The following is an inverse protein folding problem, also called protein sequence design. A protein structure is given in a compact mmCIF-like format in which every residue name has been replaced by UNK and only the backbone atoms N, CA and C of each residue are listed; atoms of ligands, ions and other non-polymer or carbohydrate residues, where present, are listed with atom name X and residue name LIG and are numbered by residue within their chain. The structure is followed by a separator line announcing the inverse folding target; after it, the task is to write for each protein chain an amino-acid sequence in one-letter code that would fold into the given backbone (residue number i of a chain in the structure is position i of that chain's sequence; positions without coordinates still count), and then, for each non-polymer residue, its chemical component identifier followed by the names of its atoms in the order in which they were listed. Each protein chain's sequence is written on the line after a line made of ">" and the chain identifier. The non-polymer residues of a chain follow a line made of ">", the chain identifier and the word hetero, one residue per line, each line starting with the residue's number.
data_IF_920092021290
#
_entry.id   IF_920092021290
#
_cell.length_a   1.000
_cell.length_b   1.000
_cell.length_c   1.000
_cell.angle_alpha   90.00
_cell.angle_beta   90.00
_cell.angle_gamma   90.00
#
_symmetry.space_group_name_H-M   'P 1'
#
loop_
_entity.id
_entity.type
_entity.pdbx_description
1 polymer ?
#
# COMPACT_ATOMS: atom_id res chain seq x y z
N UNK A 1 12.51 -14.53 0.62
CA UNK A 1 11.89 -13.32 0.00
C UNK A 1 11.35 -11.89 1.07
N UNK A 2 11.47 -10.75 0.20
CA UNK A 2 11.09 -9.30 0.92
C UNK A 2 9.67 -9.31 1.63
N UNK A 3 9.12 -9.61 2.56
CA UNK A 3 7.85 -9.45 3.59
C UNK A 3 6.81 -8.94 2.26
N UNK A 4 7.04 -8.02 2.21
CA UNK A 4 6.08 -6.51 1.35
C UNK A 4 5.74 -7.50 -0.09
N UNK A 5 7.21 -8.15 -0.87
CA UNK A 5 7.13 -8.78 -2.22
C UNK A 5 6.01 -9.98 -1.78
N UNK A 6 6.13 -10.80 -0.66
CA UNK A 6 4.77 -12.18 -0.63
C UNK A 6 3.60 -11.38 -0.61
N UNK A 7 3.37 -10.12 0.12
CA UNK A 7 1.79 -9.51 0.69
C UNK A 7 1.80 -8.78 -0.94
N UNK A 8 2.02 -8.45 -1.99
CA UNK A 8 1.95 -7.57 -3.36
C UNK A 8 1.98 -8.77 -4.39
N UNK A 9 2.08 -9.93 -4.19
CA UNK A 9 2.25 -10.76 -4.64
C UNK A 9 0.76 -11.58 -5.44
N UNK A 10 -0.41 -11.48 -4.65
CA UNK A 10 -1.76 -11.18 -4.99
C UNK A 10 -1.83 -10.80 -5.89
N UNK A 11 -3.21 -11.58 -6.89
CA UNK A 11 -3.86 -11.14 -7.96
C UNK A 11 -4.52 -9.98 -7.99
N UNK A 12 -4.12 -8.98 -8.61
CA UNK A 12 -5.01 -7.54 -8.18
C UNK A 12 -4.38 -6.20 -7.57
N UNK A 13 -5.04 -5.43 -7.08
CA UNK A 13 -4.67 -4.17 -6.42
C UNK A 13 -4.42 -4.68 -4.65
N UNK A 14 -3.20 -4.29 -4.31
CA UNK A 14 -2.94 -4.28 -2.82
C UNK A 14 -2.42 -2.79 -2.11
N UNK A 15 -2.85 -2.83 -1.41
CA UNK A 15 -2.21 -1.11 -0.52
C UNK A 15 -2.38 -1.44 0.82
N UNK A 16 -1.27 -0.90 0.93
CA UNK A 16 -0.29 -1.12 2.14
C UNK A 16 -0.71 0.05 3.20
N UNK A 17 -1.59 0.46 4.14
CA UNK A 17 -2.38 1.63 4.88
C UNK A 17 -1.62 1.67 6.39
N UNK A 18 -1.80 2.65 7.12
CA UNK A 18 -1.83 2.59 8.58
C UNK A 18 -3.48 3.23 9.02
N UNK A 19 -3.57 3.20 10.50
CA UNK A 19 -4.99 3.84 10.81
C UNK A 19 -4.71 5.27 11.07
N UNK A 20 -3.46 6.02 11.07
CA UNK A 20 -3.27 7.64 11.17
C UNK A 20 -2.82 8.47 10.23
N UNK A 21 -3.14 7.64 8.89
CA UNK A 21 -2.60 8.08 7.90
C UNK A 21 -4.14 8.56 6.91
N UNK A 22 -4.67 9.67 7.00
CA UNK A 22 -5.59 10.83 6.48
C UNK A 22 -5.54 10.31 5.01
N UNK A 23 -4.41 10.17 3.50
CA UNK A 23 -3.85 10.13 2.97
C UNK A 23 -4.69 9.23 2.35
N UNK A 24 -4.41 7.78 2.76
CA UNK A 24 -5.05 6.16 3.51
C UNK A 24 -6.46 6.27 3.21
N UNK A 25 -7.12 6.88 3.75
CA UNK A 25 -8.38 6.92 3.60
C UNK A 25 -8.79 7.48 2.19
N UNK A 26 -8.38 8.30 1.39
CA UNK A 26 -8.27 9.23 0.38
C UNK A 26 -8.17 7.98 -1.01
N UNK A 27 -7.36 7.27 -0.80
CA UNK A 27 -6.42 6.55 -1.82
C UNK A 27 -8.00 5.14 -1.49
N UNK A 28 -8.23 4.69 -0.23
CA UNK A 28 -9.51 3.81 -0.51
C UNK A 28 -10.55 4.50 -1.11
N UNK A 29 -10.98 5.47 -0.62
CA UNK A 29 -12.53 6.01 -1.57
C UNK A 29 -11.93 6.15 -2.76
N UNK A 30 -11.10 6.36 -3.07
CA UNK A 30 -10.76 6.28 -4.88
C UNK A 30 -11.28 5.00 -5.05
N UNK A 31 -10.05 3.66 -4.92
CA UNK A 31 -10.41 2.48 -5.25
C UNK A 31 -11.67 1.97 -4.99
N UNK A 32 -12.58 2.69 -4.04
CA UNK A 32 -14.00 2.36 -3.82
C UNK A 32 -15.15 2.89 -4.93
N UNK A 33 -14.93 4.12 -5.31
CA UNK A 33 -15.38 4.49 -6.38
C UNK A 33 -15.64 4.61 -7.96
N UNK A 34 -14.15 3.83 -8.33
CA UNK A 34 -13.42 3.00 -8.86
C UNK A 34 -14.37 1.03 -9.33
N UNK A 35 -14.76 0.92 -8.62
CA UNK A 35 -15.25 -0.09 -7.98
C UNK A 35 -14.92 -1.11 -8.34
N UNK A 36 -13.10 -0.99 -7.68
CA UNK A 36 -12.34 -2.10 -7.60
C UNK A 36 -11.97 -2.25 -5.93
N UNK A 37 -11.63 -3.78 -6.02
CA UNK A 37 -12.12 -4.07 -4.30
C UNK A 37 -10.55 -4.51 -4.13
N UNK A 38 -9.70 -3.52 -3.81
CA UNK A 38 -8.15 -3.79 -2.89
C UNK A 38 -8.05 -4.53 -2.10
N UNK A 39 -7.25 -5.45 -2.14
CA UNK A 39 -6.66 -5.79 -0.21
C UNK A 39 -5.78 -5.24 0.61
N UNK A 40 -6.61 -4.49 1.72
CA UNK A 40 -6.22 -3.86 2.16
C UNK A 40 -5.22 -4.41 3.72
N UNK A 41 -3.88 -3.91 3.72
CA UNK A 41 -3.14 -4.56 4.56
C UNK A 41 -2.50 -3.24 5.37
N UNK A 42 -3.32 -3.03 6.90
CA UNK A 42 -3.14 -1.83 8.18
C UNK A 42 -1.77 -2.95 8.92
N UNK A 43 -0.59 -1.71 8.38
CA UNK A 43 0.51 -2.18 8.64
C UNK A 43 0.92 -1.83 9.95
N UNK A 44 0.28 -1.08 10.83
CA UNK A 44 0.61 -0.60 12.20
C UNK A 44 -0.43 -1.48 12.93
N UNK A 45 -1.13 -2.92 12.40
CA UNK A 45 -1.86 -3.95 13.53
C UNK A 45 -0.29 -5.03 13.29
N UNK A 46 0.82 -4.70 12.46
CA UNK A 46 1.40 -6.00 12.10
C UNK A 46 2.71 -5.85 13.04
N UNK A 47 3.30 -7.10 13.73
CA UNK A 47 4.69 -6.67 14.32
C UNK A 47 5.82 -6.49 13.50
N UNK A 48 5.99 -6.57 12.38
CA UNK A 48 7.00 -6.57 11.94
C UNK A 48 6.52 -4.77 10.92
N UNK A 49 5.70 -3.94 11.34
CA UNK A 49 5.06 -3.21 11.19
C UNK A 49 6.78 -1.52 10.26
N UNK A 50 7.66 -1.76 10.96
CA UNK A 50 9.03 -1.35 11.16
C UNK A 50 9.87 -1.65 9.60
N UNK A 51 9.50 -2.80 9.29
CA UNK A 51 10.13 -3.94 8.47
C UNK A 51 9.73 -3.60 7.46
N UNK A 52 8.50 -3.38 7.51
CA UNK A 52 7.52 -3.47 6.25
C UNK A 52 7.86 -2.00 5.74
N UNK A 53 7.92 -0.93 6.31
CA UNK A 53 8.01 0.48 5.98
C UNK A 53 9.33 0.97 5.77
N UNK A 54 10.50 0.22 6.24
CA UNK A 54 11.62 0.32 5.45
C UNK A 54 11.33 -0.93 3.95
N UNK A 55 10.96 -2.01 4.04
CA UNK A 55 10.98 -2.41 2.80
C UNK A 55 9.88 -1.53 1.37
N UNK A 56 8.93 -0.77 2.07
CA UNK A 56 8.20 0.09 1.17
C UNK A 56 9.02 1.27 0.62
N UNK A 57 9.95 1.78 1.30
CA UNK A 57 10.95 3.14 1.17
C UNK A 57 12.06 2.96 0.44
N UNK A 58 12.63 1.51 0.47
CA UNK A 58 13.82 1.02 -0.45
C UNK A 58 12.75 0.38 -1.75
N UNK A 59 11.55 0.52 -1.93
CA UNK A 59 11.14 -0.24 -3.21
C UNK A 59 11.04 1.16 -3.99
N UNK A 60 10.91 2.54 -3.17
CA UNK A 60 10.24 3.70 -3.58
C UNK A 60 9.67 4.58 -3.18
N UNK A 61 9.09 4.04 -2.12
CA UNK A 61 7.62 5.20 -1.55
C UNK A 61 8.35 5.58 -0.36
N UNK A 62 8.33 7.03 -0.61
CA UNK A 62 9.13 8.17 0.27
C UNK A 62 8.31 7.76 1.39
N UNK A 63 7.31 8.11 1.55
CA UNK A 63 5.99 8.17 2.74
C UNK A 63 5.58 6.36 3.63
N UNK A 64 6.26 5.78 2.97
CA UNK A 64 6.04 3.97 3.45
C UNK A 64 4.77 3.51 3.11
N UNK A 65 3.32 5.02 3.38
CA UNK A 65 2.35 4.79 3.19
C UNK A 65 1.16 5.79 2.25
N UNK A 66 0.46 5.79 1.84
CA UNK A 66 -0.22 4.80 1.49
C UNK A 66 0.61 4.17 0.29
N UNK A 67 0.78 2.73 -0.05
CA UNK A 67 1.68 1.98 -1.34
C UNK A 67 0.57 1.53 -1.77
N UNK A 68 0.91 1.29 -3.29
CA UNK A 68 0.05 0.99 -3.67
C UNK A 68 0.31 0.06 -4.79
N UNK A 69 0.41 -1.54 -5.18
CA UNK A 69 0.56 -2.56 -5.93
C UNK A 69 -0.55 -2.70 -6.70
N UNK A 70 0.03 -3.12 -7.66
CA UNK A 70 -1.08 -3.55 -8.96
C UNK A 70 -0.31 -5.07 -9.77
N UNK A 71 -1.03 -5.92 -9.38
CA UNK A 71 -0.36 -7.50 -10.38
C UNK A 71 1.06 -7.47 -9.29
N UNK A 72 1.29 -7.51 -8.05
CA UNK A 72 3.21 -6.92 -7.39
C UNK A 72 3.78 -6.29 -8.18
N UNK A 73 3.56 -5.52 -8.71
CA UNK A 73 4.39 -4.31 -9.32
C UNK A 73 3.45 -3.00 -8.11
N UNK A 74 4.71 -2.27 -7.63
CA UNK A 74 4.47 -0.57 -7.06
C UNK A 74 4.18 -0.11 -7.98
N UNK A 75 2.99 0.67 -8.60
CA UNK A 75 2.20 2.12 -8.77
C UNK A 75 2.75 2.94 -8.05
N UNK A 76 2.55 3.46 -7.00
CA UNK A 76 3.25 4.58 -6.10
C UNK A 76 2.12 4.73 -4.83
N UNK A 77 2.69 6.08 -4.41
CA UNK A 77 2.08 6.43 -3.05
C UNK A 77 1.10 7.52 -3.52
N UNK A 78 0.32 8.27 -2.46
CA UNK A 78 -0.73 9.30 -3.04
C UNK A 78 -0.67 9.32 -4.15
N UNK A 79 0.27 10.52 -4.38
CA UNK A 79 0.75 11.60 -5.52
C UNK A 79 0.41 10.83 -6.96
N UNK A 80 1.35 9.81 -7.00
CA UNK A 80 1.10 8.98 -8.41
C UNK A 80 -0.10 8.21 -8.48
N UNK A 81 -0.54 8.49 -7.56
CA UNK A 81 -2.10 7.19 -7.63
C UNK A 81 -3.33 8.41 -8.28
N UNK A 82 -3.39 9.59 -6.87
CA UNK A 82 -4.36 10.44 -7.40
C UNK A 82 -4.01 11.51 -8.53
N UNK A 83 -3.21 11.21 -9.72
CA UNK A 83 -2.57 11.92 -10.70
C UNK A 83 -3.59 11.90 -12.05
#
# INVERSE_FOLDING_TARGET
>A
MDKVMRMSSEKGVVIFTKNSCCLCYAVQILFRDLRVHPTIHEIDNDPDCREIEKALVRLGCANAVPAVFVSGKLVGSTNEVMS
#
